data_IF_141035693242
#
_entry.id   IF_141035693242
#
_cell.length_a   1.000
_cell.length_b   1.000
_cell.length_c   1.000
_cell.angle_alpha   90.00
_cell.angle_beta   90.00
_cell.angle_gamma   90.00
#
_symmetry.space_group_name_H-M   'P 1'
#
loop_
_entity.id
_entity.type
_entity.pdbx_description
1 polymer ?
#
# COMPACT_ATOMS: atom_id res chain seq x y z
N UNK A 1 -7.81 -23.20 13.64
CA UNK A 1 -8.15 -23.58 11.95
C UNK A 1 -8.50 -21.81 12.00
N UNK A 2 -7.35 -21.26 11.74
CA UNK A 2 -7.07 -19.83 11.34
C UNK A 2 -6.49 -19.34 9.76
N UNK A 3 -7.54 -20.07 8.78
CA UNK A 3 -7.13 -19.34 7.75
C UNK A 3 -6.77 -17.48 7.11
N UNK A 4 -7.19 -16.71 8.41
CA UNK A 4 -7.59 -15.57 8.21
C UNK A 4 -6.00 -14.87 8.63
N UNK A 5 -5.45 -14.66 7.52
CA UNK A 5 -3.85 -14.09 7.55
C UNK A 5 -4.84 -12.42 8.29
N UNK A 6 -3.99 -12.73 9.34
CA UNK A 6 -3.97 -11.22 10.41
C UNK A 6 -2.16 -10.62 10.15
N UNK A 7 -1.41 -11.27 9.51
CA UNK A 7 -0.25 -10.46 9.31
C UNK A 7 -0.25 -9.24 9.07
N UNK A 8 0.43 -8.44 10.45
CA UNK A 8 1.10 -7.37 9.57
C UNK A 8 1.83 -6.91 8.91
N UNK A 9 1.96 -6.40 8.09
CA UNK A 9 2.74 -5.43 6.75
C UNK A 9 3.90 -5.38 7.36
N UNK A 10 5.67 -5.86 7.63
CA UNK A 10 6.38 -5.24 8.09
C UNK A 10 6.99 -4.33 7.09
N UNK A 11 7.33 -2.90 7.86
CA UNK A 11 8.14 -1.77 7.34
C UNK A 11 9.32 -1.76 6.83
N UNK A 12 10.14 -3.17 7.39
CA UNK A 12 11.20 -3.29 6.95
C UNK A 12 11.40 -3.48 5.35
N UNK A 13 12.11 -3.43 4.25
CA UNK A 13 12.15 -3.85 3.24
C UNK A 13 12.64 -4.70 2.44
N UNK A 14 13.72 -5.51 3.33
CA UNK A 14 14.30 -6.97 3.32
C UNK A 14 12.85 -7.84 3.89
N UNK A 15 12.00 -7.39 5.03
CA UNK A 15 10.83 -8.00 5.40
C UNK A 15 9.54 -8.15 4.83
N UNK A 16 9.77 -7.11 4.01
CA UNK A 16 8.35 -7.25 3.19
C UNK A 16 8.54 -8.45 2.05
N UNK A 17 9.76 -8.12 1.59
CA UNK A 17 10.48 -9.17 0.26
C UNK A 17 10.27 -10.15 1.07
N UNK A 18 10.45 -10.82 1.31
CA UNK A 18 10.38 -12.08 1.97
C UNK A 18 8.63 -12.69 2.16
N UNK A 19 7.78 -11.69 3.04
CA UNK A 19 6.62 -12.24 2.80
C UNK A 19 5.47 -12.14 1.77
N UNK A 20 6.57 -11.43 0.71
CA UNK A 20 5.83 -11.15 -0.64
C UNK A 20 6.06 -12.51 -1.43
N UNK A 21 7.14 -13.09 -1.12
CA UNK A 21 8.40 -14.15 -1.50
C UNK A 21 7.09 -15.36 -1.51
N UNK A 22 6.98 -15.37 -0.16
CA UNK A 22 5.85 -16.26 0.55
C UNK A 22 4.52 -16.33 0.18
N UNK A 23 3.89 -15.14 -0.20
CA UNK A 23 2.76 -15.17 -0.98
C UNK A 23 2.87 -15.79 -1.94
N UNK A 24 3.64 -15.29 -3.09
CA UNK A 24 3.94 -15.82 -4.22
C UNK A 24 3.55 -17.19 -4.23
N UNK A 25 4.25 -17.86 -3.67
CA UNK A 25 4.42 -20.11 -3.43
C UNK A 25 2.92 -20.16 -2.82
N UNK A 26 2.10 -19.54 -1.99
CA UNK A 26 0.95 -19.84 -1.45
C UNK A 26 -0.25 -19.57 -2.76
N UNK A 27 0.07 -18.96 -3.41
CA UNK A 27 -0.61 -18.42 -4.86
C UNK A 27 -0.49 -19.32 -5.99
N UNK A 28 0.53 -19.77 -5.80
CA UNK A 28 0.86 -20.68 -7.00
C UNK A 28 0.32 -22.28 -6.51
N UNK A 29 0.39 -22.41 -5.16
CA UNK A 29 -0.31 -23.74 -4.89
C UNK A 29 -1.87 -23.58 -4.94
N UNK A 30 -2.24 -22.65 -4.51
CA UNK A 30 -3.42 -22.20 -4.66
C UNK A 30 -4.66 -22.35 -5.46
N UNK A 31 -3.33 -21.74 -7.13
CA UNK A 31 -3.57 -22.06 -8.47
C UNK A 31 -3.61 -23.39 -9.15
N UNK A 32 -2.39 -24.54 -8.24
CA UNK A 32 -2.50 -25.60 -8.65
C UNK A 32 -4.10 -26.57 -8.07
N UNK A 33 -3.89 -26.09 -6.57
CA UNK A 33 -5.22 -26.70 -5.92
C UNK A 33 -6.09 -26.58 -6.66
N UNK A 34 -6.52 -25.33 -7.31
CA UNK A 34 -7.81 -24.70 -8.33
C UNK A 34 -8.17 -25.77 -9.61
N UNK A 35 -7.21 -26.80 -9.75
CA UNK A 35 -7.54 -27.55 -10.63
C UNK A 35 -8.36 -28.78 -10.04
N UNK A 36 -7.70 -29.16 -9.12
CA UNK A 36 -8.20 -30.40 -7.90
C UNK A 36 -9.62 -30.47 -7.68
N UNK A 37 -9.74 -29.04 -7.10
CA UNK A 37 -10.91 -28.10 -7.12
C UNK A 37 -12.29 -28.91 -7.95
N UNK A 38 -11.75 -28.29 -9.19
CA UNK A 38 -12.33 -28.17 -10.17
C UNK A 38 -13.27 -29.81 -10.97
N UNK A 39 -11.85 -30.33 -10.74
CA UNK A 39 -11.72 -32.03 -11.26
C UNK A 39 -13.23 -32.79 -9.88
N UNK A 40 -13.15 -32.45 -8.87
CA UNK A 40 -14.07 -32.92 -7.65
C UNK A 40 -15.45 -32.05 -7.90
N UNK A 41 -15.76 -30.80 -8.41
CA UNK A 41 -17.00 -30.44 -8.82
C UNK A 41 -17.16 -31.49 -10.12
N UNK A 42 -16.64 -31.67 -11.39
CA UNK A 42 -16.98 -32.20 -12.24
C UNK A 42 -17.43 -33.60 -11.82
N UNK A 43 -16.64 -34.36 -10.94
CA UNK A 43 -17.20 -35.87 -10.49
C UNK A 43 -18.37 -35.74 -9.35
N UNK A 44 -18.41 -34.50 -8.98
CA UNK A 44 -19.69 -34.43 -8.09
C UNK A 44 -20.86 -34.40 -8.97
N UNK A 45 -20.78 -33.78 -10.01
CA UNK A 45 -21.94 -33.35 -10.54
C UNK A 45 -21.85 -34.99 -11.53
N UNK A 46 -21.08 -35.54 -12.13
CA UNK A 46 -21.37 -37.00 -12.55
C UNK A 46 -22.45 -37.87 -11.64
N UNK A 47 -22.00 -37.98 -10.39
CA UNK A 47 -22.65 -38.78 -9.60
C UNK A 47 -23.64 -37.94 -9.12
N UNK A 48 -24.41 -36.49 -9.23
CA UNK A 48 -26.10 -36.01 -9.52
C UNK A 48 -26.38 -36.24 -10.41
N UNK A 49 -25.83 -36.66 -11.64
CA UNK A 49 -26.69 -37.60 -12.78
C UNK A 49 -27.42 -38.86 -12.49
N UNK A 50 -26.62 -39.98 -11.48
CA UNK A 50 -26.90 -41.06 -11.24
C UNK A 50 -27.00 -41.52 -9.74
N UNK A 51 -27.28 -40.58 -8.85
CA UNK A 51 -27.23 -40.69 -7.34
C UNK A 51 -29.09 -41.05 -7.30
N UNK A 52 -29.27 -41.60 -6.31
CA UNK A 52 -30.50 -41.72 -5.71
C UNK A 52 -31.16 -40.46 -4.79
N UNK A 53 -32.21 -40.13 -5.49
CA UNK A 53 -33.48 -38.91 -4.66
C UNK A 53 -32.65 -38.47 -3.46
N UNK A 54 -32.42 -39.35 -2.43
CA UNK A 54 -32.28 -38.81 -1.19
C UNK A 54 -30.83 -38.40 -0.98
N UNK A 55 -30.09 -38.57 -1.76
CA UNK A 55 -28.36 -37.89 -2.15
C UNK A 55 -28.16 -36.68 -2.39
N UNK A 56 -29.11 -36.61 -3.36
CA UNK A 56 -28.73 -35.19 -4.51
C UNK A 56 -29.13 -34.27 -3.43
N UNK A 57 -29.77 -33.83 -2.16
CA UNK A 57 -29.45 -32.71 -1.76
C UNK A 57 -28.26 -32.47 -1.14
N UNK A 58 -27.88 -33.68 -0.55
CA UNK A 58 -26.38 -33.64 0.22
C UNK A 58 -25.03 -33.29 -0.78
N UNK A 59 -25.03 -34.09 -1.60
CA UNK A 59 -24.14 -33.85 -2.50
C UNK A 59 -24.18 -32.20 -3.18
N UNK A 60 -25.53 -31.71 -3.77
CA UNK A 60 -25.35 -30.02 -3.75
C UNK A 60 -25.13 -29.54 -2.70
N UNK A 61 -25.29 -29.74 -1.48
CA UNK A 61 -24.68 -28.78 -0.40
C UNK A 61 -23.31 -28.57 -0.45
N UNK A 62 -22.58 -30.07 -0.48
CA UNK A 62 -21.58 -30.24 -0.79
C UNK A 62 -20.64 -29.51 -1.75
N UNK A 63 -21.10 -29.56 -3.13
CA UNK A 63 -20.24 -28.60 -3.68
C UNK A 63 -20.53 -27.27 -3.63
N UNK A 64 -21.32 -26.18 -3.06
CA UNK A 64 -22.20 -25.20 -2.52
C UNK A 64 -20.56 -24.89 -1.42
N UNK A 65 -21.03 -25.78 -0.29
CA UNK A 65 -19.70 -25.54 0.73
C UNK A 65 -18.89 -25.51 0.03
N UNK A 66 -17.96 -26.71 -0.58
CA UNK A 66 -16.39 -26.39 -1.62
C UNK A 66 -16.77 -25.03 -2.04
N UNK A 67 -17.64 -24.92 -2.71
CA UNK A 67 -17.37 -23.29 -3.89
C UNK A 67 -16.92 -22.11 -3.41
N UNK A 68 -17.91 -22.01 -2.16
CA UNK A 68 -17.85 -20.98 -0.78
C UNK A 68 -16.52 -20.40 -0.53
N UNK A 69 -16.07 -22.37 0.37
CA UNK A 69 -14.96 -22.07 0.72
C UNK A 69 -13.49 -21.69 -0.32
N UNK A 70 -14.02 -22.12 -1.37
CA UNK A 70 -12.87 -22.12 -2.23
C UNK A 70 -12.80 -20.54 -2.32
N UNK A 71 -14.07 -19.51 -2.67
CA UNK A 71 -14.03 -18.49 -3.00
C UNK A 71 -13.81 -17.21 -1.98
N UNK A 72 -14.04 -17.62 -0.73
CA UNK A 72 -13.46 -17.25 0.35
C UNK A 72 -12.02 -17.13 0.36
N UNK A 73 -10.82 -17.96 0.42
CA UNK A 73 -9.68 -18.20 0.67
C UNK A 73 -9.30 -17.49 -0.68
N UNK A 74 -9.63 -17.51 -1.84
CA UNK A 74 -9.12 -16.83 -2.95
C UNK A 74 -9.05 -15.53 -2.78
N UNK A 75 -10.05 -14.99 -2.26
CA UNK A 75 -10.76 -13.58 -2.05
C UNK A 75 -9.43 -13.17 -0.94
N UNK A 76 -9.19 -13.66 0.14
CA UNK A 76 -8.09 -13.32 0.40
C UNK A 76 -6.79 -13.21 0.16
N UNK A 77 -6.43 -14.35 -0.47
CA UNK A 77 -5.28 -13.86 -1.22
C UNK A 77 -4.80 -12.72 -2.30
N UNK A 78 -6.02 -12.68 -2.86
CA UNK A 78 -6.32 -11.14 -3.88
C UNK A 78 -6.29 -10.19 -2.77
N UNK A 79 -7.19 -9.95 -1.87
CA UNK A 79 -6.84 -9.22 -0.80
C UNK A 79 -5.89 -8.89 -0.14
N UNK A 80 -5.02 -9.80 0.18
CA UNK A 80 -3.52 -9.72 0.30
C UNK A 80 -2.26 -9.17 -0.58
N UNK A 81 -2.44 -9.92 -1.86
CA UNK A 81 -1.52 -9.08 -3.12
C UNK A 81 -2.15 -7.60 -3.31
N UNK A 82 -2.94 -7.61 -3.24
CA UNK A 82 -3.40 -5.90 -3.07
C UNK A 82 -2.81 -5.16 -1.93
N UNK A 83 -2.89 -5.29 -1.09
CA UNK A 83 -2.48 -4.69 0.50
C UNK A 83 -0.38 -4.70 0.53
N UNK A 84 -0.20 -5.86 -0.80
CA UNK A 84 1.19 -5.31 -0.92
C UNK A 84 1.52 -4.46 -2.15
N UNK A 85 0.84 -5.03 -3.03
CA UNK A 85 0.72 -3.48 -3.80
C UNK A 85 0.48 -2.39 -3.22
N UNK A 86 -0.38 -1.84 -2.45
CA UNK A 86 -0.17 -0.45 -1.68
C UNK A 86 0.94 -0.38 -1.06
N UNK A 87 1.34 -1.43 -0.59
CA UNK A 87 2.24 -1.08 0.58
C UNK A 87 3.79 -0.67 -0.41
N UNK A 88 4.33 -1.68 -1.02
CA UNK A 88 5.17 -1.21 -2.19
C UNK A 88 5.21 -0.43 -2.58
N UNK A 89 4.39 0.25 -3.25
CA UNK A 89 3.92 2.35 -3.45
C UNK A 89 4.28 2.31 -2.66
N UNK A 90 3.67 2.79 -1.07
CA UNK A 90 3.76 3.62 0.01
C UNK A 90 5.78 3.78 0.35
N UNK A 91 6.34 2.45 0.09
CA UNK A 91 7.65 2.21 0.71
C UNK A 91 8.70 3.32 -0.32
N UNK A 92 8.08 3.04 -1.75
CA UNK A 92 8.73 3.84 -2.79
C UNK A 92 8.51 5.24 -2.76
N UNK A 93 7.58 5.55 -2.73
CA UNK A 93 6.90 7.52 -2.09
C UNK A 93 7.66 7.58 -1.24
N UNK A 94 7.90 6.47 -0.07
CA UNK A 94 8.63 7.02 1.04
C UNK A 94 10.17 7.18 0.69
N UNK A 95 10.48 6.00 0.13
CA UNK A 95 12.24 6.43 -0.34
C UNK A 95 12.39 7.38 -1.52
N UNK A 96 11.59 8.12 -1.85
CA UNK A 96 11.83 9.77 -3.08
C UNK A 96 11.64 10.71 -2.61
N UNK A 97 10.64 10.69 -1.40
CA UNK A 97 10.56 11.74 -0.27
C UNK A 97 11.90 12.63 0.33
N UNK A 98 12.75 12.09 0.60
CA UNK A 98 14.44 12.34 1.45
C UNK A 98 15.13 12.70 -0.19
N UNK A 99 14.88 12.47 -1.02
CA UNK A 99 16.30 12.76 -2.00
C UNK A 99 15.75 14.04 -2.64
N UNK A 100 14.37 14.24 -2.83
CA UNK A 100 13.86 16.02 -3.36
C UNK A 100 13.76 16.49 -2.46
N UNK A 101 13.54 16.70 -1.16
CA UNK A 101 13.95 17.67 -0.28
C UNK A 101 15.23 18.21 -0.16
N UNK A 102 16.38 17.59 -0.03
CA UNK A 102 17.56 18.33 -0.31
C UNK A 102 18.15 19.09 -1.37
N UNK A 103 17.48 18.46 -2.58
CA UNK A 103 17.62 19.24 -3.79
C UNK A 103 16.91 20.17 -4.34
N UNK A 104 15.93 20.10 -3.84
CA UNK A 104 14.91 21.74 -3.72
C UNK A 104 15.44 22.30 -2.65
N UNK A 105 15.57 22.08 -1.50
CA UNK A 105 16.56 23.00 -0.58
C UNK A 105 18.19 24.03 -1.24
N UNK A 106 18.53 22.53 -1.64
CA UNK A 106 20.04 23.22 -1.77
C UNK A 106 19.60 24.22 -3.71
N UNK A 107 18.61 23.75 -3.96
CA UNK A 107 17.96 24.97 -5.38
C UNK A 107 17.61 25.97 -5.17
N UNK A 108 17.10 26.20 -3.82
CA UNK A 108 16.41 27.54 -3.59
C UNK A 108 17.82 28.15 -2.64
N UNK A 109 18.66 27.82 -1.71
CA UNK A 109 19.90 28.36 -1.33
C UNK A 109 20.80 29.08 -2.15
N UNK A 110 21.20 28.06 -3.55
CA UNK A 110 21.91 28.71 -4.88
C UNK A 110 21.02 29.69 -5.43
N UNK A 111 20.12 30.17 -5.21
CA UNK A 111 18.97 31.07 -5.89
C UNK A 111 19.04 32.33 -5.19
N UNK A 112 19.27 32.37 -3.51
CA UNK A 112 19.30 33.13 -2.90
C UNK A 112 20.70 33.89 -2.96
N UNK A 113 21.59 32.64 -2.66
CA UNK A 113 23.27 32.56 -3.12
C UNK A 113 23.73 33.96 -4.43
N UNK A 114 22.97 33.19 -5.61
CA UNK A 114 23.37 33.96 -6.69
C UNK A 114 22.77 35.58 -7.06
N UNK A 115 21.34 36.01 -5.60
CA UNK A 115 21.27 37.40 -5.84
C UNK A 115 21.90 38.27 -4.99
N UNK A 116 22.09 37.54 -3.66
CA UNK A 116 23.48 38.07 -3.06
C UNK A 116 24.21 38.09 -3.51
N UNK A 117 25.16 38.27 -4.33
CA UNK A 117 26.36 38.44 -5.29
C UNK A 117 26.04 39.57 -5.96
N UNK A 118 24.67 39.60 -6.41
CA UNK A 118 24.36 40.62 -7.44
C UNK A 118 24.21 42.03 -7.05
N UNK A 119 25.70 42.52 -7.37
CA UNK A 119 25.72 44.20 -6.86
C UNK A 119 24.28 45.44 -7.17
N UNK A 120 24.20 45.96 -5.90
CA UNK A 120 22.98 46.79 -6.28
C UNK A 120 22.66 48.11 -6.84
N UNK A 121 21.88 47.80 -7.75
CA UNK A 121 21.34 49.25 -8.85
C UNK A 121 21.54 50.26 -8.09
N UNK A 122 22.43 51.11 -8.72
CA UNK A 122 22.09 52.56 -8.00
C UNK A 122 21.28 53.71 -8.47
N UNK A 123 19.93 52.92 -9.48
CA UNK A 123 18.86 53.79 -10.25
C UNK A 123 17.55 53.52 -8.91
N UNK A 124 17.07 54.44 -8.43
CA UNK A 124 15.88 54.46 -7.51
C UNK A 124 14.38 53.63 -8.65
N UNK A 125 14.43 53.99 -9.61
CA UNK A 125 13.19 52.70 -9.89
C UNK A 125 13.62 51.22 -10.18
N UNK A 126 14.77 50.58 -10.25
CA UNK A 126 15.33 49.73 -10.69
C UNK A 126 15.02 49.00 -9.16
N UNK A 127 15.83 49.43 -7.61
CA UNK A 127 15.40 49.64 -6.68
C UNK A 127 14.23 49.28 -6.14
N UNK A 128 12.99 50.45 -6.26
CA UNK A 128 11.83 49.59 -6.44
C UNK A 128 11.67 48.29 -6.93
N UNK A 129 11.48 48.24 -7.96
CA UNK A 129 11.22 47.00 -8.27
C UNK A 129 12.04 45.64 -7.74
N UNK A 130 13.35 45.87 -7.14
CA UNK A 130 13.90 45.04 -6.40
C UNK A 130 13.28 44.62 -5.19
N UNK A 131 12.85 45.50 -4.44
CA UNK A 131 11.86 45.12 -3.30
C UNK A 131 10.39 44.67 -3.33
N UNK A 132 9.85 44.74 -4.42
CA UNK A 132 8.62 44.43 -4.94
C UNK A 132 8.82 42.91 -5.29
N UNK A 133 10.05 42.56 -6.06
CA UNK A 133 10.14 41.27 -6.35
C UNK A 133 10.46 40.31 -4.91
N UNK A 134 11.17 41.19 -4.18
CA UNK A 134 11.53 40.41 -2.92
C UNK A 134 10.78 39.96 -1.77
N UNK A 135 9.52 40.95 -1.80
CA UNK A 135 8.23 41.14 -0.91
C UNK A 135 7.56 40.04 -1.73
N UNK A 136 7.22 39.51 -2.73
CA UNK A 136 6.67 38.59 -3.65
C UNK A 136 7.84 37.41 -3.00
N UNK A 137 8.71 37.48 -3.16
CA UNK A 137 9.77 36.03 -2.93
C UNK A 137 9.54 35.45 -1.41
N UNK A 138 9.22 36.46 -0.54
CA UNK A 138 9.11 36.11 0.74
C UNK A 138 7.64 35.69 0.83
N UNK A 139 6.38 36.56 0.29
CA UNK A 139 5.39 35.55 0.62
C UNK A 139 5.20 34.36 -0.26
N UNK A 140 5.77 34.22 -1.38
CA UNK A 140 5.87 32.79 -2.11
C UNK A 140 6.48 31.73 -1.06
N UNK A 141 7.63 32.14 -0.31
CA UNK A 141 7.77 31.33 0.70
C UNK A 141 7.80 31.52 1.82
N UNK A 142 6.72 32.01 2.21
CA UNK A 142 5.54 31.62 3.61
C UNK A 142 4.07 31.22 2.63
N UNK A 143 4.11 30.99 1.69
CA UNK A 143 2.58 30.24 0.97
C UNK A 143 3.09 29.04 0.91
N UNK A 144 2.31 28.29 1.42
CA UNK A 144 2.26 26.50 1.38
C UNK A 144 2.42 26.38 -0.54
N UNK A 145 3.72 26.00 -1.21
CA UNK A 145 3.77 25.26 -2.37
C UNK A 145 3.07 24.35 -2.67
N UNK A 146 2.80 23.86 -3.61
CA UNK A 146 2.45 22.55 -3.79
C UNK A 146 3.42 21.32 -3.85
N UNK A 147 5.19 21.88 -3.95
CA UNK A 147 6.69 20.97 -4.24
C UNK A 147 6.50 21.20 -2.23
N UNK A 148 6.55 22.18 -1.36
CA UNK A 148 6.63 21.73 -0.47
C UNK A 148 5.47 21.14 0.41
N UNK A 149 4.50 21.10 -0.02
CA UNK A 149 3.19 20.22 0.58
C UNK A 149 3.16 18.60 -0.03
N UNK A 150 4.14 18.31 -1.37
CA UNK A 150 4.17 17.10 -1.49
C UNK A 150 5.59 16.46 -0.41
N UNK A 151 6.28 17.75 -0.30
CA UNK A 151 7.54 17.30 0.46
C UNK A 151 7.55 16.89 2.00
N UNK A 152 6.63 17.75 2.59
CA UNK A 152 6.20 18.32 3.71
C UNK A 152 5.37 16.93 4.33
N UNK A 153 4.21 16.19 3.42
CA UNK A 153 3.05 15.86 3.96
C UNK A 153 3.20 14.56 5.23
N UNK A 154 3.04 14.29 6.29
CA UNK A 154 3.49 13.87 7.30
C UNK A 154 3.00 12.60 6.70
N UNK A 155 3.93 11.27 6.43
CA UNK A 155 3.43 9.83 6.58
C UNK A 155 2.31 9.80 7.47
N UNK A 156 1.33 9.45 7.44
CA UNK A 156 0.31 8.21 8.21
C UNK A 156 0.45 7.53 8.20
N UNK A 157 1.62 7.06 9.31
CA UNK A 157 1.62 5.23 9.64
C UNK A 157 0.60 4.70 9.71
N UNK A 158 -0.08 3.87 9.28
CA UNK A 158 -0.46 2.60 9.76
C UNK A 158 -0.63 2.52 11.01
N UNK A 159 -1.91 2.70 11.78
CA UNK A 159 -2.14 2.70 13.40
C UNK A 159 -1.64 1.67 13.41
N UNK A 160 -0.76 1.13 14.20
CA UNK A 160 -0.68 -0.07 15.23
C UNK A 160 -1.66 -0.74 16.22
N UNK A 161 -2.96 -1.95 15.33
CA UNK A 161 -3.58 -2.03 15.98
C UNK A 161 -3.08 -3.08 17.17
N UNK A 162 -2.74 -3.06 17.98
CA UNK A 162 -1.89 -3.44 19.33
C UNK A 162 -3.72 -4.28 20.08
N UNK A 163 -3.85 -5.76 19.31
CA UNK A 163 -5.11 -6.16 20.20
C UNK A 163 -4.38 -6.76 21.82
N UNK A 164 -4.73 -6.30 22.64
CA UNK A 164 -4.62 -6.49 23.82
C UNK A 164 -5.04 -8.59 23.99
N UNK A 165 -3.98 -9.15 24.37
CA UNK A 165 -4.48 -10.60 24.32
C UNK A 165 -5.55 -10.40 26.09
N UNK A 166 -6.53 -11.20 26.11
CA UNK A 166 -7.46 -11.22 27.92
C UNK A 166 -6.57 -11.94 28.13
N UNK A 167 -6.03 -11.23 29.44
CA UNK A 167 -5.79 -12.50 30.26
C UNK A 167 -7.14 -13.74 30.93
N UNK A 168 -6.29 -14.77 30.42
CA UNK A 168 -7.73 -15.63 31.80
C UNK A 168 -7.06 -15.99 32.73
N UNK A 169 -8.44 -15.01 33.69
CA UNK A 169 -8.26 -15.73 35.51
C UNK A 169 -8.86 -16.48 35.54
N UNK A 170 -8.41 -17.92 35.92
CA UNK A 170 -8.72 -18.96 36.24
C UNK A 170 -9.70 -18.45 37.46
N UNK A 171 -10.46 -19.37 38.10
CA UNK A 171 -11.01 -19.62 38.75
C UNK A 171 -12.13 -20.69 39.00
#
# INVERSE_FOLDING_TARGET
MELRFNGQLLDDQDECVDQIGDHKRFYEELNEKESEKNDTLVKANDILLKCHSDAVSVIRQWITIIQSRWDEVSNWSRQRDHRFEEHIKQLRNSAELPEELPKWLTKQENTLVDRDAEPLPDDIPTVEKLIEEHNQLMEETVAPTPELDRVCKPKQQPKLSTTRKPSRKSM
#
